data_IF_003599387853
#
_entry.id   IF_003599387853
#
_cell.length_a   1.000
_cell.length_b   1.000
_cell.length_c   1.000
_cell.angle_alpha   90.00
_cell.angle_beta   90.00
_cell.angle_gamma   90.00
#
_symmetry.space_group_name_H-M   'P 1'
#
loop_
_entity.id
_entity.type
_entity.pdbx_description
1 polymer ?
#
# COMPACT_ATOMS: atom_id res chain seq x y z
N UNK A 1 16.46 3.28 -6.49
CA UNK A 1 14.94 2.32 -6.56
C UNK A 1 14.71 3.15 -7.95
N UNK A 2 13.90 2.60 -8.52
CA UNK A 2 12.77 2.76 -9.63
C UNK A 2 11.84 3.50 -9.40
N UNK A 3 10.90 4.18 -9.74
CA UNK A 3 9.88 5.25 -9.15
C UNK A 3 8.96 5.15 -10.48
N UNK A 4 8.04 4.88 -10.37
CA UNK A 4 6.78 4.87 -11.38
C UNK A 4 5.30 5.42 -10.56
N UNK A 5 5.38 6.79 -11.90
CA UNK A 5 3.99 7.05 -11.27
C UNK A 5 2.63 6.33 -12.30
N UNK A 6 1.96 6.48 -11.46
CA UNK A 6 0.24 5.59 -11.75
C UNK A 6 -0.73 6.98 -12.15
N UNK A 7 -1.85 6.23 -11.97
CA UNK A 7 -3.04 7.14 -13.00
C UNK A 7 -3.28 8.42 -11.34
N UNK A 8 -2.90 7.79 -9.99
CA UNK A 8 -3.03 8.71 -9.02
C UNK A 8 -1.64 9.30 -8.99
N UNK A 9 -1.05 10.31 -9.03
CA UNK A 9 -0.66 11.24 -9.06
C UNK A 9 0.18 11.35 -7.42
N UNK A 10 -0.25 10.68 -6.85
CA UNK A 10 0.26 10.87 -5.43
C UNK A 10 0.46 9.08 -5.05
N UNK A 11 0.42 8.38 -5.59
CA UNK A 11 0.32 6.64 -5.47
C UNK A 11 1.56 6.28 -6.51
N UNK A 12 2.46 6.23 -5.83
CA UNK A 12 3.87 5.54 -6.86
C UNK A 12 4.11 4.00 -6.72
N UNK A 13 4.39 3.59 -7.42
CA UNK A 13 5.12 2.13 -7.40
C UNK A 13 6.43 2.36 -7.46
N UNK A 14 7.37 1.84 -6.43
CA UNK A 14 8.12 1.37 -5.93
C UNK A 14 8.96 0.33 -6.15
N UNK A 15 10.38 0.08 -7.47
CA UNK A 15 10.89 -0.85 -7.57
C UNK A 15 12.70 -0.97 -7.03
N UNK A 16 12.44 -1.69 -6.02
CA UNK A 16 13.82 -1.84 -5.44
C UNK A 16 14.55 -2.49 -6.33
N UNK A 17 16.37 -2.29 -6.35
CA UNK A 17 17.08 -2.58 -6.85
C UNK A 17 17.63 -4.33 -6.11
N UNK A 18 17.56 -5.69 -7.00
CA UNK A 18 17.18 -6.90 -6.42
C UNK A 18 18.74 -7.18 -6.82
N UNK A 19 19.24 -7.44 -5.70
CA UNK A 19 20.86 -8.49 -6.09
C UNK A 19 20.78 -10.02 -5.57
N UNK A 20 20.33 -10.99 -6.33
CA UNK A 20 20.29 -12.11 -6.05
C UNK A 20 21.76 -13.23 -6.54
N UNK A 21 21.88 -13.89 -5.73
CA UNK A 21 23.01 -14.71 -5.49
C UNK A 21 22.36 -16.50 -4.84
N UNK A 22 23.07 -17.62 -5.21
CA UNK A 22 22.99 -18.97 -5.09
C UNK A 22 22.37 -18.75 -3.21
N UNK A 23 22.68 -18.38 -2.47
CA UNK A 23 21.84 -18.30 -1.26
C UNK A 23 20.74 -17.47 -0.96
N UNK A 24 20.21 -16.65 -1.97
CA UNK A 24 19.18 -15.87 -2.13
C UNK A 24 19.13 -14.09 -2.67
N UNK A 25 18.52 -13.10 -1.66
CA UNK A 25 18.54 -12.02 -2.82
C UNK A 25 18.88 -10.93 -1.38
N UNK A 26 19.27 -10.17 -1.88
CA UNK A 26 19.39 -8.76 -1.16
C UNK A 26 19.04 -7.42 -2.17
N UNK A 27 17.74 -6.60 -1.36
CA UNK A 27 17.66 -5.25 -1.49
C UNK A 27 17.59 -4.45 -0.33
N UNK A 28 18.05 -3.00 -0.54
CA UNK A 28 17.58 -1.91 0.41
C UNK A 28 16.33 -1.92 0.15
N UNK A 29 15.46 -2.09 0.59
CA UNK A 29 13.90 -2.19 1.32
C UNK A 29 13.71 -0.72 1.45
N UNK A 30 14.05 -0.02 2.04
CA UNK A 30 13.76 1.45 2.05
C UNK A 30 15.27 2.59 2.91
N UNK A 31 15.59 3.41 1.74
CA UNK A 31 17.05 4.55 2.00
C UNK A 31 15.96 5.45 1.89
N UNK A 32 15.67 6.60 3.51
CA UNK A 32 15.08 8.12 3.34
C UNK A 32 15.28 9.19 2.23
N UNK A 33 16.39 8.80 2.04
CA UNK A 33 17.71 9.48 0.95
C UNK A 33 16.71 9.83 -0.46
N UNK A 34 16.92 7.99 -0.80
CA UNK A 34 17.19 7.92 -1.64
C UNK A 34 15.51 8.13 -2.01
N UNK A 35 14.85 7.71 -1.50
CA UNK A 35 13.22 7.67 -0.88
C UNK A 35 12.79 9.20 -1.23
N UNK A 36 13.30 9.94 -0.63
CA UNK A 36 12.59 11.47 -0.63
C UNK A 36 13.21 12.27 -2.19
N UNK A 37 14.22 11.92 -2.48
CA UNK A 37 14.84 12.60 -3.55
C UNK A 37 14.03 12.21 -4.86
N UNK A 38 13.87 10.79 -4.99
CA UNK A 38 12.98 10.14 -6.02
C UNK A 38 11.56 10.38 -6.26
N UNK A 39 10.99 10.61 -5.29
CA UNK A 39 9.55 10.73 -4.90
C UNK A 39 8.84 12.15 -4.75
N UNK A 40 9.90 12.96 -3.79
CA UNK A 40 9.13 13.85 -3.27
C UNK A 40 9.02 14.12 -1.71
N UNK A 41 8.45 12.55 -2.00
CA UNK A 41 7.94 12.49 -0.21
C UNK A 41 9.16 12.69 0.93
N UNK A 42 9.36 13.76 1.70
CA UNK A 42 10.32 13.93 2.70
C UNK A 42 9.48 14.16 4.30
N UNK A 43 7.84 13.12 4.31
CA UNK A 43 7.26 12.49 5.79
C UNK A 43 8.50 11.93 6.37
N UNK A 44 8.98 11.60 7.71
CA UNK A 44 9.40 10.38 7.79
C UNK A 44 7.93 9.45 8.43
N UNK A 45 8.90 8.31 8.03
CA UNK A 45 7.75 6.80 8.63
C UNK A 45 8.17 6.79 10.04
N UNK A 46 7.05 6.77 10.87
CA UNK A 46 7.31 6.59 12.02
C UNK A 46 6.53 5.28 12.88
N UNK A 47 5.77 4.05 11.76
CA UNK A 47 5.45 3.32 12.73
C UNK A 47 5.94 2.31 11.52
N UNK A 48 6.02 0.88 11.82
CA UNK A 48 6.09 -0.29 11.12
C UNK A 48 5.31 -1.08 11.60
N UNK A 49 4.21 -1.82 10.47
CA UNK A 49 3.07 -2.46 10.62
C UNK A 49 3.46 -3.64 9.82
N UNK A 50 3.35 -5.13 10.81
CA UNK A 50 3.74 -6.50 10.12
C UNK A 50 2.20 -6.95 10.38
N UNK A 51 1.47 -7.61 9.19
CA UNK A 51 0.58 -8.28 8.99
C UNK A 51 0.54 -9.81 8.23
N UNK A 52 -0.26 -10.41 8.41
CA UNK A 52 -0.56 -11.59 8.24
C UNK A 52 -1.93 -12.50 7.85
N UNK A 53 -2.55 -12.53 6.74
CA UNK A 53 -3.89 -13.03 6.26
C UNK A 53 -3.87 -14.28 5.47
N UNK A 54 -5.02 -14.47 5.73
CA UNK A 54 -5.37 -16.21 5.38
C UNK A 54 -5.74 -16.23 3.80
N UNK A 55 -5.63 -16.73 2.83
CA UNK A 55 -5.59 -16.48 1.80
C UNK A 55 -7.43 -16.36 1.71
N UNK A 56 -7.58 -15.32 0.43
CA UNK A 56 -9.50 -14.68 0.58
C UNK A 56 -9.66 -14.19 1.51
N UNK A 57 -8.79 -13.16 2.30
CA UNK A 57 -9.38 -12.23 3.49
C UNK A 57 -8.82 -10.80 2.85
N UNK A 58 -9.77 -10.10 2.75
CA UNK A 58 -9.94 -8.97 2.53
C UNK A 58 -9.95 -7.62 3.59
N UNK A 59 -8.88 -6.69 3.53
CA UNK A 59 -8.67 -5.58 4.63
C UNK A 59 -8.74 -4.11 3.92
N UNK A 60 -10.01 -3.31 4.09
CA UNK A 60 -10.19 -2.24 3.77
C UNK A 60 -11.58 -2.03 3.72
N UNK A 61 -12.43 -0.62 3.02
CA UNK A 61 -10.81 0.50 2.57
C UNK A 61 -10.37 1.18 3.61
N UNK A 62 -9.06 1.55 4.19
CA UNK A 62 -8.83 2.12 5.29
C UNK A 62 -8.15 3.73 4.79
N UNK A 63 -9.16 4.35 5.62
CA UNK A 63 -8.68 5.91 5.59
C UNK A 63 -8.59 6.83 6.80
N UNK A 64 -7.64 7.97 6.65
CA UNK A 64 -7.62 8.27 8.15
C UNK A 64 -7.79 10.13 7.80
N UNK A 65 -9.09 10.71 8.24
CA UNK A 65 -9.26 12.23 7.83
C UNK A 65 -8.47 13.30 8.79
N UNK A 66 -8.48 12.74 10.11
CA UNK A 66 -7.39 13.40 11.02
C UNK A 66 -5.91 12.28 11.41
N UNK A 67 -4.90 13.25 11.26
CA UNK A 67 -3.95 12.43 11.48
C UNK A 67 -3.75 11.47 10.24
N UNK A 68 -3.48 12.60 8.73
CA UNK A 68 -3.29 11.61 7.84
C UNK A 68 -1.81 10.68 7.18
N UNK A 69 -2.17 9.49 7.28
CA UNK A 69 -1.17 8.42 7.09
C UNK A 69 -0.36 8.42 5.87
N UNK A 70 0.78 8.63 5.47
CA UNK A 70 1.10 8.17 4.40
C UNK A 70 2.06 6.79 4.33
N UNK A 71 1.93 5.61 3.07
CA UNK A 71 2.31 4.51 3.78
C UNK A 71 3.16 4.05 2.65
N UNK A 72 4.34 3.24 2.61
CA UNK A 72 4.96 2.45 2.03
C UNK A 72 4.27 0.63 2.32
N UNK A 73 4.07 0.20 1.10
CA UNK A 73 3.80 -1.36 1.38
C UNK A 73 3.98 -2.23 0.43
N UNK A 74 5.23 -3.33 1.20
CA UNK A 74 5.78 -4.52 0.00
C UNK A 74 4.65 -6.01 0.88
N UNK A 75 5.24 -6.46 0.52
CA UNK A 75 4.66 -8.16 0.71
C UNK A 75 6.01 -9.02 0.51
N UNK A 76 6.18 -9.69 2.32
CA UNK A 76 7.46 -10.45 2.29
C UNK A 76 7.07 -11.92 2.05
N UNK A 77 5.66 -12.52 2.11
CA UNK A 77 5.07 -14.03 1.89
C UNK A 77 4.26 -13.73 0.94
N UNK A 78 3.87 -14.25 0.07
CA UNK A 78 2.67 -14.86 -0.98
C UNK A 78 2.51 -13.39 -2.04
N UNK A 79 1.25 -12.92 -2.09
CA UNK A 79 0.99 -11.86 -3.10
C UNK A 79 -0.25 -11.65 -2.72
N UNK A 80 -0.66 -10.03 -3.06
CA UNK A 80 -1.37 -9.52 -2.72
C UNK A 80 -2.18 -7.79 -3.92
N UNK A 81 -3.25 -8.14 -3.56
CA UNK A 81 -3.64 -7.31 -4.49
C UNK A 81 -3.97 -5.70 -4.11
N UNK A 82 -2.93 -4.99 -3.92
CA UNK A 82 -3.17 -3.71 -3.29
C UNK A 82 -3.64 -2.31 -4.20
N UNK A 83 -4.53 -2.01 -3.57
CA UNK A 83 -5.89 -0.97 -4.31
C UNK A 83 -5.63 0.35 -3.24
N UNK A 84 -5.46 1.38 -4.25
CA UNK A 84 -5.35 2.97 -3.95
C UNK A 84 -6.48 3.42 -4.31
N UNK A 85 -7.51 4.35 -3.70
CA UNK A 85 -8.92 4.55 -4.26
C UNK A 85 -8.52 6.72 -3.69
N UNK A 86 -8.89 7.28 -4.89
CA UNK A 86 -8.86 8.52 -4.29
C UNK A 86 -10.05 9.23 -3.68
N UNK A 87 -10.36 9.36 -2.75
CA UNK A 87 -11.63 9.78 -1.94
C UNK A 87 -11.82 10.96 -1.46
N UNK A 88 -10.86 11.62 -2.18
CA UNK A 88 -10.42 13.71 -1.81
C UNK A 88 -11.77 14.03 -2.64
N UNK A 89 -12.34 15.09 -2.07
CA UNK A 89 -13.92 15.60 -2.58
C UNK A 89 -13.06 16.74 -3.42
N UNK A 90 -12.45 17.54 -3.70
CA UNK A 90 -11.39 18.79 -4.23
C UNK A 90 -10.55 17.62 -5.11
N UNK A 91 -10.16 16.79 -5.44
CA UNK A 91 -9.44 16.06 -6.45
C UNK A 91 -10.45 15.57 -7.67
N UNK A 92 -9.42 16.10 -8.60
CA UNK A 92 -9.56 15.91 -10.05
C UNK A 92 -10.20 14.58 -10.74
N UNK A 93 -9.36 13.49 -9.79
CA UNK A 93 -9.32 12.04 -10.03
C UNK A 93 -10.05 12.03 -8.53
N UNK A 94 -11.26 12.27 -8.42
CA UNK A 94 -11.92 12.07 -7.09
C UNK A 94 -12.61 10.37 -7.97
N UNK A 95 -12.66 9.45 -7.02
CA UNK A 95 -13.34 7.70 -7.36
C UNK A 95 -12.49 7.10 -8.13
N UNK A 96 -11.53 7.74 -8.47
CA UNK A 96 -10.25 7.21 -9.86
C UNK A 96 -9.48 5.86 -8.47
N UNK A 97 -8.90 5.06 -9.04
CA UNK A 97 -8.10 3.98 -8.60
C UNK A 97 -6.56 3.62 -9.41
N UNK A 98 -6.11 3.00 -8.75
CA UNK A 98 -4.86 2.01 -9.12
C UNK A 98 -4.86 0.67 -8.16
N UNK A 99 -4.53 0.01 -8.90
CA UNK A 99 -4.36 -1.58 -8.23
C UNK A 99 -3.37 -2.17 -9.11
N UNK A 100 -2.47 -2.58 -7.79
CA UNK A 100 -1.04 -3.68 -8.05
C UNK A 100 -0.77 -4.26 -7.53
N UNK A 101 -0.76 -5.29 -8.46
CA UNK A 101 -0.25 -6.99 -7.53
C UNK A 101 1.77 -6.76 -6.61
N UNK A 102 1.27 -6.82 -5.26
CA UNK A 102 2.39 -6.51 -4.77
C UNK A 102 2.87 -8.32 -4.16
N UNK A 103 3.89 -8.65 -4.62
CA UNK A 103 4.39 -10.19 -4.35
C UNK A 103 5.62 -10.06 -3.84
N UNK A 104 6.19 -11.11 -2.41
CA UNK A 104 7.49 -11.39 -2.23
C UNK A 104 8.30 -11.62 -3.44
N UNK A 105 8.02 -12.30 -4.63
CA UNK A 105 9.11 -12.35 -5.77
C UNK A 105 9.04 -11.09 -6.72
N UNK A 106 7.74 -10.59 -6.81
CA UNK A 106 8.64 -8.92 -7.82
C UNK A 106 8.93 -7.43 -6.62
N UNK A 107 8.70 -7.96 -6.10
CA UNK A 107 9.92 -6.71 -4.52
C UNK A 107 8.91 -5.72 -5.17
N UNK A 108 7.83 -5.45 -5.49
CA UNK A 108 7.33 -4.12 -5.74
C UNK A 108 6.74 -3.69 -4.25
N UNK A 109 6.84 -2.19 -4.03
CA UNK A 109 5.98 -1.34 -3.46
C UNK A 109 5.25 -0.55 -3.94
N UNK A 110 4.11 -0.49 -2.77
CA UNK A 110 3.20 0.66 -3.36
C UNK A 110 3.14 1.85 -2.50
N UNK A 111 3.62 2.91 -2.93
CA UNK A 111 3.86 4.15 -1.63
C UNK A 111 2.45 5.30 -2.16
N UNK A 112 2.01 5.70 -1.08
CA UNK A 112 1.05 6.67 -1.06
C UNK A 112 1.17 7.82 -0.22
N UNK A 113 1.13 9.01 -0.54
CA UNK A 113 1.12 10.13 0.72
C UNK A 113 -0.13 10.25 1.76
N UNK A 114 0.02 11.19 2.41
CA UNK A 114 -0.65 11.36 3.34
C UNK A 114 -1.71 11.49 3.31
N UNK A 115 -2.25 12.62 1.97
CA UNK A 115 -3.16 12.82 1.28
C UNK A 115 -4.22 12.10 1.12
N UNK A 116 -5.18 11.61 1.45
CA UNK A 116 -6.34 10.77 1.26
C UNK A 116 -6.38 9.71 -0.10
N UNK A 117 -5.82 8.87 0.29
CA UNK A 117 -6.33 7.70 -0.46
C UNK A 117 -6.59 6.69 0.64
N UNK A 118 -7.93 6.24 0.26
CA UNK A 118 -8.37 4.66 1.17
C UNK A 118 -7.96 3.24 -0.17
N UNK A 119 -7.11 2.62 0.67
CA UNK A 119 -6.58 1.51 1.09
C UNK A 119 -6.87 0.28 0.86
N UNK A 120 -7.06 -0.67 -0.18
CA UNK A 120 -7.70 -2.29 0.03
C UNK A 120 -6.40 -3.48 -0.21
N UNK A 121 -6.41 -4.58 0.77
CA UNK A 121 -5.95 -5.18 0.39
C UNK A 121 -6.75 -6.95 0.00
N UNK A 122 -6.49 -6.49 -0.91
CA UNK A 122 -6.85 -8.62 -1.68
C UNK A 122 -5.76 -9.48 -1.17
N UNK A 123 -5.96 -10.78 -0.85
CA UNK A 123 -4.72 -12.07 -0.53
C UNK A 123 -5.02 -13.00 -1.36
N UNK A 124 -4.47 -12.98 -2.26
CA UNK A 124 -4.93 -14.24 -3.76
C UNK A 124 -3.85 -15.67 -3.72
N UNK A 125 -3.19 -15.34 -2.36
CA UNK A 125 -2.42 -16.92 -2.41
C UNK A 125 -2.66 -17.24 -0.70
N UNK A 126 -2.31 -18.97 -0.55
CA UNK A 126 -2.50 -19.23 1.08
C UNK A 126 -1.34 -18.40 1.75
N UNK A 127 -1.32 -18.05 2.88
CA UNK A 127 -0.71 -17.16 3.31
C UNK A 127 0.46 -15.99 3.46
N UNK A 128 -0.56 -15.05 3.20
CA UNK A 128 -0.07 -13.71 2.96
C UNK A 128 1.29 -12.73 3.62
N UNK A 129 2.38 -12.57 3.95
CA UNK A 129 2.73 -11.67 5.12
C UNK A 129 3.33 -10.48 4.09
N UNK A 130 2.28 -9.62 4.63
CA UNK A 130 2.77 -7.54 4.32
C UNK A 130 3.13 -7.06 5.19
N UNK A 131 3.59 -6.00 4.95
CA UNK A 131 4.48 -5.05 6.02
C UNK A 131 4.54 -3.89 5.18
N UNK A 132 4.31 -2.87 6.31
CA UNK A 132 3.54 -1.66 6.21
C UNK A 132 4.84 -0.42 7.00
N UNK A 133 5.37 0.41 6.30
CA UNK A 133 5.78 2.05 6.86
C UNK A 133 4.71 2.89 6.68
N UNK A 134 4.45 3.66 7.92
CA UNK A 134 3.45 4.74 8.01
C UNK A 134 4.31 6.12 8.26
N UNK A 135 3.46 7.05 8.05
CA UNK A 135 4.19 8.36 8.22
C UNK A 135 3.50 9.26 9.25
N UNK A 136 2.47 8.87 10.08
CA UNK A 136 2.03 8.57 11.20
C UNK A 136 1.48 7.80 12.59
N UNK A 137 0.84 8.06 13.36
CA UNK A 137 0.74 6.91 14.58
C UNK A 137 -0.35 6.70 13.66
N UNK A 138 -0.87 4.71 13.78
CA UNK A 138 -2.10 4.31 13.81
C UNK A 138 -2.94 4.98 15.32
N UNK A 139 -3.87 5.80 14.84
CA UNK A 139 -4.77 5.72 16.23
C UNK A 139 -5.91 4.70 16.65
N UNK A 140 -5.52 3.38 16.96
CA UNK A 140 -6.60 2.52 17.87
C UNK A 140 -7.73 3.53 17.64
N UNK A 141 -8.54 3.30 17.34
CA UNK A 141 -10.12 3.94 16.95
C UNK A 141 -10.50 4.40 16.33
N UNK A 142 -9.62 4.79 14.41
CA UNK A 142 -10.09 5.11 13.22
C UNK A 142 -11.02 4.45 12.91
N UNK A 143 -12.03 4.50 12.90
CA UNK A 143 -13.63 3.47 12.23
C UNK A 143 -12.70 2.71 11.44
N UNK A 144 -13.79 1.71 11.76
CA UNK A 144 -13.12 0.89 9.51
C UNK A 144 -14.89 1.02 9.52
N UNK A 145 -15.35 1.80 8.68
CA UNK A 145 -16.38 2.11 7.99
C UNK A 145 -16.93 0.43 7.86
N UNK A 146 -18.23 0.58 8.78
CA UNK A 146 -19.21 -0.82 8.66
C UNK A 146 -18.81 -1.71 7.45
N UNK A 147 -18.80 -2.86 7.44
CA UNK A 147 -18.07 -3.84 6.59
C UNK A 147 -19.87 -3.91 5.97
N UNK A 148 -20.80 -3.48 6.10
CA UNK A 148 -21.92 -3.72 5.49
C UNK A 148 -21.91 -2.27 4.28
N UNK A 149 -21.33 -1.55 4.40
CA UNK A 149 -21.30 -0.56 3.18
C UNK A 149 -20.14 -0.04 2.45
N UNK A 150 -19.53 -1.02 2.75
CA UNK A 150 -18.37 -1.22 1.97
C UNK A 150 -18.55 -2.44 0.88
N UNK A 151 -19.29 -3.25 1.27
CA UNK A 151 -19.29 -4.51 0.25
C UNK A 151 -19.73 -4.77 -0.64
N UNK A 152 -21.10 -3.67 -1.31
CA UNK A 152 -20.90 -3.86 -2.87
C UNK A 152 -19.63 -3.22 -3.48
N UNK A 153 -19.18 -2.23 -3.07
CA UNK A 153 -17.57 -0.89 -4.01
C UNK A 153 -16.97 -1.94 -4.06
N UNK A 154 -16.47 -3.09 -2.73
CA UNK A 154 -15.51 -4.41 -2.49
C UNK A 154 -15.65 -5.36 -3.71
N UNK A 155 -16.83 -5.88 -3.59
CA UNK A 155 -17.55 -6.51 -4.58
C UNK A 155 -17.27 -6.72 -6.07
N UNK A 156 -16.66 -5.89 -6.34
CA UNK A 156 -16.10 -5.15 -7.81
C UNK A 156 -14.63 -5.74 -8.32
N UNK A 157 -13.69 -5.91 -6.70
CA UNK A 157 -12.37 -5.90 -6.66
C UNK A 157 -11.88 -7.18 -6.31
N UNK A 158 -12.73 -8.16 -5.73
CA UNK A 158 -12.59 -9.92 -5.72
C UNK A 158 -12.26 -10.19 -7.19
N UNK A 159 -11.14 -10.46 -8.09
CA UNK A 159 -10.69 -11.50 -8.82
C UNK A 159 -11.94 -12.47 -8.92
N UNK A 160 -12.43 -12.76 -10.46
CA UNK A 160 -13.21 -13.77 -10.33
C UNK A 160 -12.30 -15.24 -10.40
#
# INVERSE_FOLDING_TARGET
MNVISTALPDVLIIEPKVFGDSRGFFYESYNARDFALRTGIDTPFVQDNHSRSLHGVLRGLHYQLQNAQGKLVRVLQGDILDVAVDIRRSSPTLGQWVAVRLSATNHRQLSSSAAATARLHWHSRKHCAAWAMCSGSVVTGSTWPDQGNCAPCCARWRPT
#
